data_IF_487858421024
#
_entry.id   IF_487858421024
#
_cell.length_a   1.000
_cell.length_b   1.000
_cell.length_c   1.000
_cell.angle_alpha   90.00
_cell.angle_beta   90.00
_cell.angle_gamma   90.00
#
_symmetry.space_group_name_H-M   'P 1'
#
loop_
_entity.id
_entity.type
_entity.pdbx_description
1 polymer ?
#
# COMPACT_ATOMS: atom_id res chain seq x y z
N UNK A 1 -36.59 21.95 -9.39
CA UNK A 1 -36.47 21.03 -8.38
C UNK A 1 -35.17 19.97 -8.61
N UNK A 2 -35.39 19.06 -10.35
CA UNK A 2 -33.83 18.43 -10.66
C UNK A 2 -32.99 19.15 -11.23
N UNK A 3 -33.17 20.71 -11.52
CA UNK A 3 -31.81 21.34 -11.65
C UNK A 3 -30.81 21.93 -10.58
N UNK A 4 -31.86 21.33 -9.25
CA UNK A 4 -31.21 22.05 -7.99
C UNK A 4 -30.56 20.76 -7.28
N UNK A 5 -31.18 19.67 -7.94
CA UNK A 5 -30.08 18.22 -7.32
C UNK A 5 -29.28 18.38 -8.13
N UNK A 6 -28.73 18.95 -9.43
CA UNK A 6 -28.23 18.28 -10.33
C UNK A 6 -26.99 19.20 -9.89
N UNK A 7 -27.03 20.59 -9.69
CA UNK A 7 -26.24 21.88 -9.23
C UNK A 7 -25.37 21.14 -7.85
N UNK A 8 -26.50 20.48 -6.85
CA UNK A 8 -26.06 20.15 -5.48
C UNK A 8 -25.05 19.29 -5.72
N UNK A 9 -25.49 17.91 -6.48
CA UNK A 9 -24.06 16.38 -6.79
C UNK A 9 -23.12 17.32 -7.82
N UNK A 10 -23.05 18.53 -8.56
CA UNK A 10 -21.72 18.91 -8.92
C UNK A 10 -21.22 19.44 -8.23
N UNK A 11 -21.69 20.46 -6.91
CA UNK A 11 -21.01 21.03 -5.77
C UNK A 11 -20.11 20.18 -4.78
N UNK A 12 -20.87 18.79 -5.00
CA UNK A 12 -19.87 17.70 -3.77
C UNK A 12 -19.14 16.79 -4.56
N UNK A 13 -19.54 16.70 -5.90
CA UNK A 13 -18.42 16.35 -6.82
C UNK A 13 -17.24 17.19 -6.67
N UNK A 14 -17.18 18.06 -6.89
CA UNK A 14 -15.92 19.13 -7.16
C UNK A 14 -15.39 19.43 -5.77
N UNK A 15 -16.25 19.25 -4.34
CA UNK A 15 -15.44 19.56 -3.13
C UNK A 15 -14.42 17.30 -2.88
N UNK A 16 -15.39 16.71 -3.32
CA UNK A 16 -15.07 15.37 -3.23
C UNK A 16 -13.40 15.60 -3.59
N UNK A 17 -11.87 15.66 -3.15
CA UNK A 17 -10.87 14.94 -3.58
C UNK A 17 -10.89 13.67 -3.76
N UNK A 18 -10.98 13.21 -4.66
CA UNK A 18 -10.37 12.18 -5.20
C UNK A 18 -8.98 11.92 -4.00
N UNK A 19 -8.86 11.24 -2.83
CA UNK A 19 -7.61 10.80 -1.95
C UNK A 19 -6.98 9.87 -3.08
N UNK A 20 -5.65 10.05 -3.31
CA UNK A 20 -4.99 9.91 -4.18
C UNK A 20 -4.58 8.14 -4.18
N UNK A 21 -5.05 7.45 -2.90
CA UNK A 21 -4.85 6.50 -2.84
C UNK A 21 -6.30 5.32 -1.68
N UNK A 22 -7.16 6.51 -2.56
CA UNK A 22 -8.44 5.19 -1.94
C UNK A 22 -8.46 3.90 -2.14
N UNK A 23 -7.64 3.42 -2.97
CA UNK A 23 -7.46 2.07 -3.90
C UNK A 23 -6.51 1.08 -2.90
N UNK A 24 -5.67 1.88 -2.02
CA UNK A 24 -5.34 1.24 -0.69
C UNK A 24 -6.15 0.72 0.28
N UNK A 25 -7.69 1.35 0.56
CA UNK A 25 -8.23 0.99 1.77
C UNK A 25 -8.22 -0.75 2.06
N UNK A 26 -8.16 -1.27 3.05
CA UNK A 26 -8.44 -2.46 2.98
C UNK A 26 -6.85 -3.54 2.38
N UNK A 27 -6.44 -2.77 1.59
CA UNK A 27 -4.88 -3.77 1.02
C UNK A 27 -4.32 -3.87 2.43
N UNK A 28 -3.79 -5.56 1.97
CA UNK A 28 -2.87 -6.08 3.09
C UNK A 28 -1.63 -6.18 2.44
N UNK A 29 -0.72 -6.28 3.52
CA UNK A 29 0.48 -6.91 3.23
C UNK A 29 0.50 -8.26 3.92
N UNK A 30 0.82 -9.36 2.79
CA UNK A 30 1.17 -11.16 3.85
C UNK A 30 2.59 -11.15 3.80
N UNK A 31 3.19 -12.01 4.50
CA UNK A 31 4.05 -12.38 4.18
C UNK A 31 3.70 -13.84 4.44
N UNK A 32 4.70 -14.67 3.74
CA UNK A 32 4.79 -16.06 3.28
C UNK A 32 6.26 -16.60 3.29
N UNK A 33 6.35 -17.78 3.85
CA UNK A 33 7.65 -17.94 3.64
C UNK A 33 8.07 -19.80 3.11
N UNK A 34 8.10 -19.83 1.80
CA UNK A 34 8.18 -20.75 0.98
C UNK A 34 9.20 -22.31 1.66
N UNK A 35 8.69 -23.00 1.44
CA UNK A 35 9.48 -24.17 1.86
C UNK A 35 9.88 -25.38 1.39
N UNK A 36 9.71 -25.28 0.13
CA UNK A 36 9.84 -25.96 -1.16
C UNK A 36 10.09 -25.37 -2.30
N UNK A 37 10.71 -25.63 -3.36
CA UNK A 37 10.89 -25.32 -4.71
C UNK A 37 9.75 -25.16 -5.07
N UNK A 38 8.83 -25.92 -5.28
CA UNK A 38 7.31 -25.43 -6.03
C UNK A 38 6.76 -24.71 -4.91
N UNK A 39 7.23 -24.04 -4.02
CA UNK A 39 6.49 -22.87 -3.63
C UNK A 39 7.05 -21.86 -4.34
N UNK A 40 8.49 -21.64 -4.49
CA UNK A 40 9.32 -20.75 -4.88
C UNK A 40 8.93 -20.21 -6.42
N UNK A 41 8.47 -21.60 -6.93
CA UNK A 41 8.45 -21.48 -8.24
C UNK A 41 7.26 -20.97 -8.76
N UNK A 42 6.08 -21.23 -7.67
CA UNK A 42 4.72 -20.79 -8.08
C UNK A 42 4.87 -19.61 -7.43
N UNK A 43 5.61 -18.67 -6.40
CA UNK A 43 5.85 -17.54 -6.21
C UNK A 43 6.23 -16.56 -7.24
N UNK A 44 7.39 -17.14 -8.16
CA UNK A 44 7.82 -16.59 -9.32
C UNK A 44 7.11 -16.69 -10.49
N UNK A 45 5.88 -17.76 -10.70
CA UNK A 45 5.71 -17.68 -11.37
C UNK A 45 4.34 -16.30 -10.94
N UNK A 46 3.85 -16.17 -9.65
CA UNK A 46 2.83 -15.32 -9.54
C UNK A 46 3.05 -14.00 -9.44
N UNK A 47 4.16 -13.57 -9.27
CA UNK A 47 5.13 -12.37 -9.52
C UNK A 47 5.50 -12.13 -10.84
N UNK A 48 5.03 -12.71 -12.00
CA UNK A 48 5.24 -12.38 -13.76
C UNK A 48 3.32 -11.78 -13.80
N UNK A 49 2.98 -12.24 -12.99
CA UNK A 49 1.05 -11.85 -13.06
C UNK A 49 0.94 -10.70 -13.36
N UNK A 50 1.91 -9.64 -12.56
CA UNK A 50 1.87 -8.36 -12.13
C UNK A 50 0.24 -7.97 -11.60
N UNK A 51 -0.56 -9.54 -10.81
CA UNK A 51 -1.64 -9.15 -9.94
C UNK A 51 -1.37 -8.78 -8.75
N UNK A 52 -0.19 -8.72 -8.18
CA UNK A 52 0.30 -8.41 -6.70
C UNK A 52 1.45 -7.93 -6.58
N UNK A 53 1.35 -7.23 -5.59
CA UNK A 53 2.78 -6.04 -5.81
C UNK A 53 3.33 -6.86 -4.31
N UNK A 54 5.13 -7.15 -5.11
CA UNK A 54 5.72 -7.73 -4.44
C UNK A 54 6.69 -6.83 -3.86
N UNK A 55 6.78 -6.80 -2.76
CA UNK A 55 7.61 -5.73 -2.07
C UNK A 55 9.28 -6.45 -1.44
N UNK A 56 9.02 -7.76 -1.54
CA UNK A 56 10.24 -8.82 -1.84
C UNK A 56 10.02 -9.77 -2.68
N UNK A 57 11.21 -10.37 -3.50
CA UNK A 57 11.37 -11.27 -4.48
C UNK A 57 11.35 -12.60 -3.93
N UNK A 58 10.57 -13.96 -4.84
CA UNK A 58 10.71 -14.83 -4.09
C UNK A 58 12.06 -15.34 -4.71
N UNK A 59 13.18 -15.18 -3.84
CA UNK A 59 14.78 -15.97 -3.91
C UNK A 59 15.00 -17.55 -3.96
N UNK A 60 14.21 -18.05 -2.83
CA UNK A 60 14.57 -19.39 -2.38
C UNK A 60 13.63 -19.63 -1.43
N UNK A 61 14.17 -20.61 -0.90
CA UNK A 61 13.41 -21.79 -0.13
C UNK A 61 13.66 -20.85 1.12
N UNK A 62 12.87 -20.83 2.52
CA UNK A 62 13.44 -20.38 3.77
C UNK A 62 13.73 -18.62 3.47
N UNK A 63 13.11 -18.19 2.22
CA UNK A 63 13.31 -16.59 2.25
C UNK A 63 12.35 -16.26 2.45
N UNK A 64 11.74 -15.09 3.40
CA UNK A 64 10.53 -14.58 3.36
C UNK A 64 10.28 -13.75 2.11
N UNK A 65 8.87 -13.89 1.73
CA UNK A 65 8.54 -12.89 1.03
C UNK A 65 6.95 -12.49 1.29
N UNK A 66 7.35 -10.70 0.95
CA UNK A 66 6.00 -10.04 1.00
C UNK A 66 5.54 -9.46 -0.51
N UNK A 67 3.66 -9.95 0.18
CA UNK A 67 3.09 -9.45 -0.92
C UNK A 67 1.92 -8.60 -0.33
N UNK A 68 1.55 -7.26 -1.57
CA UNK A 68 0.87 -6.74 -0.77
C UNK A 68 -0.39 -7.00 -2.29
N UNK A 69 -1.55 -7.12 -1.67
CA UNK A 69 -2.96 -7.12 -2.32
C UNK A 69 -3.55 -6.10 -2.16
N UNK A 70 -4.66 -5.62 -2.75
CA UNK A 70 -5.78 -4.67 -3.42
C UNK A 70 -7.05 -5.78 -1.84
N UNK A 71 -7.46 -4.97 -1.84
CA UNK A 71 -8.76 -5.36 -0.89
C UNK A 71 -9.66 -6.27 -1.41
N UNK A 72 -10.18 -6.34 -2.78
CA UNK A 72 -10.84 -7.53 -3.29
C UNK A 72 -10.01 -8.30 -4.06
N UNK A 73 -8.95 -8.85 -3.70
CA UNK A 73 -7.91 -9.54 -4.48
C UNK A 73 -7.45 -10.55 -3.02
N UNK A 74 -7.31 -10.00 -2.09
CA UNK A 74 -7.14 -10.42 -0.45
C UNK A 74 -7.76 -11.45 -0.43
N UNK A 75 -8.99 -11.79 -0.35
CA UNK A 75 -9.50 -13.45 -0.06
C UNK A 75 -8.72 -14.16 -0.99
N UNK A 76 -8.73 -13.97 -2.37
CA UNK A 76 -8.28 -14.95 -3.40
C UNK A 76 -6.92 -15.29 -2.85
N UNK A 77 -5.70 -14.63 -3.07
CA UNK A 77 -4.75 -14.22 -2.63
C UNK A 77 -4.35 -15.15 -1.54
N UNK A 78 -5.43 -15.46 -0.26
CA UNK A 78 -5.10 -16.36 0.63
C UNK A 78 -5.72 -17.55 0.50
N UNK A 79 -6.67 -17.96 -0.24
CA UNK A 79 -6.81 -18.97 -0.36
C UNK A 79 -6.10 -20.07 -0.97
N UNK A 80 -5.16 -19.18 -2.54
CA UNK A 80 -4.34 -19.70 -3.08
C UNK A 80 -3.27 -20.30 -2.51
N UNK A 81 -3.17 -19.08 -1.18
CA UNK A 81 -1.68 -19.89 -0.54
C UNK A 81 -1.70 -20.79 0.57
N UNK A 82 -2.79 -20.75 0.73
CA UNK A 82 -3.42 -22.53 1.52
C UNK A 82 -3.43 -23.95 0.45
N UNK A 83 -3.85 -23.35 -0.33
CA UNK A 83 -4.09 -23.73 -1.20
C UNK A 83 -2.62 -25.19 -2.04
N UNK A 84 -1.49 -24.25 -2.12
CA UNK A 84 -0.31 -24.86 -2.06
C UNK A 84 0.43 -25.12 -0.66
N UNK A 85 -0.42 -25.48 0.11
CA UNK A 85 0.43 -25.23 1.80
C UNK A 85 1.16 -24.37 2.64
N UNK A 86 0.96 -23.28 1.84
CA UNK A 86 2.22 -21.91 1.84
C UNK A 86 1.77 -21.34 3.16
N UNK A 87 1.59 -21.11 4.24
CA UNK A 87 1.30 -20.34 5.45
C UNK A 87 1.72 -19.27 5.24
N UNK A 88 1.06 -17.99 5.96
CA UNK A 88 1.25 -16.66 5.93
C UNK A 88 0.81 -16.17 7.46
N UNK A 89 1.37 -14.43 7.47
CA UNK A 89 0.97 -13.84 8.75
C UNK A 89 0.80 -12.15 8.14
N UNK A 90 -0.27 -11.50 8.05
CA UNK A 90 -0.22 -10.67 8.09
C UNK A 90 0.55 -9.56 8.79
N UNK A 91 1.45 -8.84 8.06
CA UNK A 91 2.02 -7.71 8.24
C UNK A 91 1.47 -6.17 8.38
N UNK A 92 0.85 -5.87 7.54
CA UNK A 92 0.00 -4.90 7.66
C UNK A 92 -1.39 -5.11 7.12
N UNK A 93 -2.53 -4.88 8.05
CA UNK A 93 -3.72 -4.98 7.72
C UNK A 93 -4.56 -4.35 6.83
N UNK A 94 -4.03 -2.62 6.84
CA UNK A 94 -4.60 -1.93 6.10
C UNK A 94 -3.28 -0.95 5.74
N UNK A 95 -2.92 -0.56 4.60
CA UNK A 95 -2.12 -0.19 3.66
C UNK A 95 -2.37 1.45 4.10
N UNK A 96 -3.49 1.71 3.71
CA UNK A 96 -4.16 3.22 4.31
C UNK A 96 -3.60 3.49 5.16
N UNK A 97 -4.35 2.92 6.23
CA UNK A 97 -4.70 3.52 7.78
C UNK A 97 -2.96 3.90 7.97
N UNK A 98 -2.13 2.78 7.19
CA UNK A 98 -0.88 2.97 7.82
C UNK A 98 0.10 4.69 6.97
N UNK A 99 -0.14 4.59 5.95
CA UNK A 99 -0.20 5.88 4.95
C UNK A 99 -0.59 6.81 5.83
N UNK A 100 -1.74 6.98 6.13
CA UNK A 100 -2.68 7.93 6.91
C UNK A 100 -1.69 8.14 8.36
N UNK A 101 -1.57 7.64 9.28
CA UNK A 101 -1.12 7.76 10.05
C UNK A 101 0.65 8.74 10.05
N UNK A 102 1.45 8.12 8.95
CA UNK A 102 2.65 8.59 8.55
C UNK A 102 2.71 10.08 7.90
N UNK A 103 1.69 10.35 7.18
CA UNK A 103 1.02 11.53 6.59
C UNK A 103 1.12 12.58 7.74
N UNK A 104 0.11 12.44 8.61
CA UNK A 104 -0.25 13.03 10.08
C UNK A 104 1.05 13.18 11.31
N UNK A 105 1.78 12.32 11.66
CA UNK A 105 3.12 12.41 11.97
C UNK A 105 4.11 13.58 11.24
N UNK A 106 4.21 13.38 10.10
CA UNK A 106 4.91 14.54 8.96
C UNK A 106 4.64 15.52 9.26
N UNK A 107 3.41 15.76 8.83
CA UNK A 107 2.97 17.31 8.84
C UNK A 107 2.36 17.69 10.67
N UNK A 108 3.21 17.04 11.37
CA UNK A 108 3.20 17.62 12.74
C UNK A 108 4.62 17.68 13.06
N UNK A 109 5.67 17.19 12.60
CA UNK A 109 6.94 17.05 12.42
C UNK A 109 7.50 18.56 11.70
N UNK A 110 6.63 18.49 10.70
CA UNK A 110 6.67 19.91 9.66
C UNK A 110 6.25 21.44 10.56
N UNK A 111 5.41 21.32 11.02
CA UNK A 111 4.55 22.09 11.34
C UNK A 111 5.48 22.81 12.69
N UNK A 112 6.06 21.54 13.56
CA UNK A 112 7.26 22.07 14.39
C UNK A 112 8.85 22.43 14.34
N UNK A 113 9.24 22.12 12.88
CA UNK A 113 10.49 22.42 12.41
C UNK A 113 10.52 23.40 11.14
N UNK A 114 8.95 24.27 11.32
CA UNK A 114 8.97 25.18 9.85
C UNK A 114 9.27 24.80 8.58
N UNK A 115 10.12 25.68 7.84
CA UNK A 115 10.98 25.31 6.62
C UNK A 115 12.33 24.95 6.93
N UNK A 116 12.94 24.88 8.37
CA UNK A 116 13.97 23.90 8.47
C UNK A 116 14.17 22.37 7.98
N UNK A 117 14.80 21.94 7.31
CA UNK A 117 15.52 20.31 6.86
C UNK A 117 15.63 20.31 8.14
N UNK A 118 15.30 18.63 8.33
CA UNK A 118 15.39 17.88 9.48
C UNK A 118 15.50 16.19 9.33
N UNK A 119 16.20 15.67 10.33
CA UNK A 119 16.47 14.24 9.27
C UNK A 119 15.49 13.14 10.39
N UNK A 120 14.51 13.62 10.93
CA UNK A 120 13.49 13.10 11.46
C UNK A 120 12.11 12.88 10.67
N UNK A 121 11.91 13.59 9.79
CA UNK A 121 10.16 13.95 9.26
C UNK A 121 11.16 13.52 7.36
N UNK A 122 10.37 13.19 6.97
CA UNK A 122 10.18 12.81 5.21
C UNK A 122 9.52 14.68 4.36
N UNK A 123 10.90 14.75 3.94
CA UNK A 123 10.81 16.13 3.26
C UNK A 123 10.09 15.65 1.67
N UNK A 124 9.27 16.83 1.38
CA UNK A 124 9.27 16.95 -0.08
C UNK A 124 10.30 17.17 -0.66
N UNK A 125 9.98 16.97 -2.20
CA UNK A 125 10.79 17.31 -3.06
C UNK A 125 11.43 18.99 -3.10
N UNK A 126 10.80 19.81 -3.39
CA UNK A 126 10.73 21.25 -3.14
C UNK A 126 11.77 21.70 -2.10
N UNK A 127 11.31 21.17 -0.74
CA UNK A 127 12.20 20.97 0.88
C UNK A 127 13.51 20.54 0.45
N UNK A 128 14.13 19.76 -0.44
CA UNK A 128 15.49 18.62 -0.25
C UNK A 128 16.41 20.03 -1.62
N UNK A 129 16.21 20.85 -2.11
CA UNK A 129 16.98 21.83 -2.79
C UNK A 129 17.66 22.82 -1.82
N UNK A 130 18.85 22.51 -2.11
CA UNK A 130 19.59 23.99 -1.61
C UNK A 130 19.54 24.90 -2.74
N UNK A 131 19.23 26.36 -2.22
CA UNK A 131 19.34 27.23 -3.19
C UNK A 131 20.18 27.32 -4.13
N UNK A 132 20.04 27.77 -5.68
CA UNK A 132 21.10 27.93 -6.47
C UNK A 132 21.96 29.25 -5.98
#
# INVERSE_FOLDING_TARGET
MRFLVVLACLVLAALARPSTHDYLHGAQVLRVNPQTADQVHYLQGLLKTDLYDFWTEPHGTGHPVDIMAQAFSVPVLKKTLEQIDLDFTIQVSDVALLLAKDREANQKARAASGKAMDWTSYHRYDEVGIGD
#
